data_IF_435661274930
#
_entry.id   IF_435661274930
#
_cell.length_a   1.000
_cell.length_b   1.000
_cell.length_c   1.000
_cell.angle_alpha   90.00
_cell.angle_beta   90.00
_cell.angle_gamma   90.00
#
_symmetry.space_group_name_H-M   'P 1'
#
loop_
_entity.id
_entity.type
_entity.pdbx_description
1 polymer ?
#
# COMPACT_ATOMS: atom_id res chain seq x y z
N UNK A 1 2.87 12.58 3.50
CA UNK A 1 3.37 11.83 2.07
C UNK A 1 3.58 10.45 2.57
N UNK A 2 3.86 9.52 3.40
CA UNK A 2 3.53 8.32 3.11
C UNK A 2 1.97 7.81 2.52
N UNK A 3 1.06 8.59 3.62
CA UNK A 3 -0.38 8.80 2.95
C UNK A 3 -0.72 8.36 1.00
N UNK A 4 -0.17 9.97 0.74
CA UNK A 4 -0.22 10.15 -1.01
C UNK A 4 0.47 9.13 -1.43
N UNK A 5 1.88 8.42 -0.98
CA UNK A 5 2.77 7.37 -1.60
C UNK A 5 1.21 6.62 -2.29
N UNK A 6 0.59 5.91 -0.35
CA UNK A 6 -0.20 4.90 -0.93
C UNK A 6 -1.49 4.74 -1.94
N UNK A 7 -2.15 6.27 -1.77
CA UNK A 7 -3.33 7.08 -2.60
C UNK A 7 -2.28 6.21 -4.17
N UNK A 8 -1.68 7.05 -4.54
CA UNK A 8 -0.63 6.87 -5.96
C UNK A 8 -0.90 5.44 -6.44
N UNK A 9 0.22 4.66 -4.97
CA UNK A 9 0.33 2.96 -5.39
C UNK A 9 -1.22 2.48 -5.69
N UNK A 10 -2.21 2.63 -4.92
CA UNK A 10 -3.58 2.10 -5.01
C UNK A 10 -4.29 2.38 -6.40
N UNK A 11 -4.14 3.54 -6.74
CA UNK A 11 -4.35 3.69 -8.07
C UNK A 11 -3.94 3.31 -9.20
N UNK A 12 -2.58 3.25 -9.19
CA UNK A 12 -1.04 2.49 -10.29
C UNK A 12 -1.81 1.41 -10.12
N UNK A 13 -1.85 0.81 -9.49
CA UNK A 13 -1.65 -0.60 -9.19
C UNK A 13 -3.60 -1.35 -9.99
N UNK A 14 -4.43 -0.57 -9.96
CA UNK A 14 -5.55 -0.72 -10.38
C UNK A 14 -5.87 -0.50 -11.38
N UNK A 15 -4.93 0.56 -12.43
CA UNK A 15 -4.67 0.66 -13.78
C UNK A 15 -4.38 -0.40 -14.42
N UNK A 16 -3.36 -1.10 -13.82
CA UNK A 16 -2.64 -2.21 -14.75
C UNK A 16 -3.02 -3.76 -14.14
N UNK A 17 -4.49 -3.14 -13.19
CA UNK A 17 -5.03 -4.91 -12.67
C UNK A 17 -4.80 -5.68 -11.97
N UNK A 18 -3.66 -4.67 -11.13
CA UNK A 18 -3.27 -5.42 -9.66
C UNK A 18 -3.99 -5.06 -8.82
N UNK A 19 -5.08 -6.15 -8.84
CA UNK A 19 -6.25 -5.50 -7.77
C UNK A 19 -5.90 -6.08 -6.40
N UNK A 20 -4.62 -7.20 -5.95
CA UNK A 20 -4.66 -7.46 -4.89
C UNK A 20 -3.67 -6.35 -4.32
N UNK A 21 -3.09 -5.57 -5.18
CA UNK A 21 -1.29 -4.59 -4.55
C UNK A 21 -2.85 -2.82 -4.29
N UNK A 22 -3.64 -3.10 -5.10
CA UNK A 22 -4.70 -1.81 -5.09
C UNK A 22 -5.13 -1.94 -3.50
N UNK A 23 -5.60 -2.98 -3.16
CA UNK A 23 -6.60 -2.99 -2.47
C UNK A 23 -5.42 -3.51 -1.33
N UNK A 24 -4.35 -3.49 -0.86
CA UNK A 24 -3.23 -3.50 0.17
C UNK A 24 -3.06 -1.78 0.28
N UNK A 25 -2.81 -1.41 -0.90
CA UNK A 25 -1.98 0.30 -1.04
C UNK A 25 -3.23 0.73 -0.09
N UNK A 26 -4.54 1.13 -0.83
CA UNK A 26 -5.73 1.40 -0.11
C UNK A 26 -5.89 1.24 1.68
N UNK A 27 -5.64 -0.15 1.82
CA UNK A 27 -5.43 -0.43 3.38
C UNK A 27 -4.77 0.23 3.98
N UNK A 28 -3.51 0.76 3.49
CA UNK A 28 -2.25 1.20 3.82
C UNK A 28 -3.02 3.17 4.76
N UNK A 29 -3.05 3.38 3.27
CA UNK A 29 -3.64 4.96 2.86
C UNK A 29 -4.61 4.80 4.09
N UNK A 30 -5.91 4.38 4.54
CA UNK A 30 -7.01 4.50 5.54
C UNK A 30 -6.03 4.31 6.60
N UNK A 31 -5.22 3.51 6.80
CA UNK A 31 -4.57 3.28 8.11
C UNK A 31 -3.86 4.18 8.59
N UNK A 32 -3.21 5.08 7.72
CA UNK A 32 -2.30 6.43 7.89
C UNK A 32 -3.63 7.47 8.17
N UNK A 33 -4.25 7.77 7.61
CA UNK A 33 -5.67 8.37 7.21
C UNK A 33 -5.95 8.37 9.23
N UNK A 34 -6.48 7.59 9.42
CA UNK A 34 -7.01 7.10 10.49
C UNK A 34 -6.21 7.39 11.43
N UNK A 35 -5.16 7.93 11.78
CA UNK A 35 -4.39 8.56 12.65
C UNK A 35 -3.52 7.60 13.67
N UNK A 36 -3.67 6.44 13.31
CA UNK A 36 -3.31 5.09 13.69
C UNK A 36 -2.06 4.96 12.95
N UNK A 37 -0.98 5.79 13.40
CA UNK A 37 0.67 5.83 12.69
C UNK A 37 1.77 5.41 13.48
N UNK A 38 1.32 4.43 14.63
CA UNK A 38 2.51 3.86 15.09
C UNK A 38 3.47 3.42 14.07
N UNK A 39 4.90 3.84 13.86
CA UNK A 39 5.72 2.43 13.12
C UNK A 39 5.66 1.06 13.20
N UNK A 40 5.34 1.05 13.87
CA UNK A 40 5.21 -0.47 14.36
C UNK A 40 3.97 -1.16 13.62
N UNK A 41 3.39 -0.53 13.49
CA UNK A 41 1.82 -0.88 13.05
C UNK A 41 1.63 -0.82 11.19
N UNK A 42 2.86 -0.15 10.75
CA UNK A 42 2.54 0.41 9.01
C UNK A 42 4.11 -0.15 8.69
N UNK A 43 4.65 -0.20 9.87
CA UNK A 43 6.27 -1.32 8.82
C UNK A 43 5.33 -2.68 8.32
N UNK A 44 4.66 -3.58 8.89
CA UNK A 44 4.53 -4.53 8.03
C UNK A 44 3.40 -4.65 6.90
N UNK A 45 2.66 -3.15 7.05
CA UNK A 45 1.66 -3.00 5.74
C UNK A 45 2.69 -2.74 4.65
N UNK A 46 3.70 -2.00 5.11
CA UNK A 46 4.92 -1.61 3.97
C UNK A 46 5.53 -2.97 3.08
N UNK A 47 5.98 -3.88 4.11
CA UNK A 47 6.51 -5.05 3.51
C UNK A 47 5.49 -5.77 2.82
N UNK A 48 4.53 -6.32 3.23
CA UNK A 48 3.27 -7.16 2.49
C UNK A 48 3.48 -6.32 1.24
N UNK A 49 3.01 -4.59 1.02
CA UNK A 49 3.40 -3.85 -0.49
C UNK A 49 4.77 -4.61 -0.82
N UNK A 50 5.85 -4.47 -0.50
CA UNK A 50 6.94 -4.56 -1.34
C UNK A 50 7.08 -6.18 -1.28
N UNK A 51 6.56 -6.98 -0.94
CA UNK A 51 6.22 -8.61 -1.51
C UNK A 51 5.43 -8.49 -2.66
N UNK A 52 4.63 -7.78 -2.48
CA UNK A 52 3.48 -7.85 -3.43
C UNK A 52 4.09 -7.32 -5.11
N UNK A 53 4.64 -5.88 -4.73
CA UNK A 53 5.52 -5.46 -5.84
C UNK A 53 6.67 -6.71 -6.38
N UNK A 54 7.36 -6.97 -5.56
CA UNK A 54 8.37 -8.16 -6.06
C UNK A 54 7.88 -9.30 -6.74
N UNK A 55 6.32 -9.75 -6.04
CA UNK A 55 6.06 -10.56 -7.01
C UNK A 55 5.36 -10.71 -8.63
N UNK A 56 5.12 -9.32 -8.68
CA UNK A 56 4.44 -8.78 -10.07
C UNK A 56 6.03 -8.78 -10.51
N UNK A 57 7.04 -7.83 -10.11
CA UNK A 57 8.18 -7.70 -11.23
C UNK A 57 9.12 -8.39 -11.46
N UNK A 58 9.10 -9.86 -10.52
CA UNK A 58 9.94 -10.73 -10.50
C UNK A 58 11.41 -10.36 -9.68
#
# INVERSE_FOLDING_TARGET
MLRALAHLLSGASLLFGFSELSQKAAQLETSIENGNVSFTDVEPKIDELIAEIRHITG
#
